data_IF_277494881478
#
_entry.id   IF_277494881478
#
_cell.length_a   1.000
_cell.length_b   1.000
_cell.length_c   1.000
_cell.angle_alpha   90.00
_cell.angle_beta   90.00
_cell.angle_gamma   90.00
#
_symmetry.space_group_name_H-M   'P 1'
#
loop_
_entity.id
_entity.type
_entity.pdbx_description
1 polymer ?
#
# COMPACT_ATOMS: atom_id res chain seq x y z
N UNK A 1 13.95 -3.10 24.97
CA UNK A 1 13.56 -1.79 23.69
C UNK A 1 12.50 -1.73 22.77
N UNK A 2 12.11 -0.16 23.20
CA UNK A 2 10.61 -0.45 22.21
C UNK A 2 10.68 -0.67 21.03
N UNK A 3 9.80 -1.00 20.21
CA UNK A 3 10.48 -1.42 18.86
C UNK A 3 9.13 -0.38 18.03
N UNK A 4 9.22 0.65 18.26
CA UNK A 4 8.24 1.47 17.42
C UNK A 4 8.87 1.85 16.26
N UNK A 5 8.30 1.31 15.29
CA UNK A 5 8.99 1.23 13.97
C UNK A 5 7.94 2.72 13.11
N UNK A 6 9.77 3.02 13.43
CA UNK A 6 9.68 5.04 12.83
C UNK A 6 10.32 4.79 11.00
N UNK A 7 9.21 4.26 10.68
CA UNK A 7 9.19 4.26 9.31
C UNK A 7 9.93 6.17 8.56
N UNK A 8 10.35 6.07 7.65
CA UNK A 8 10.51 7.68 7.45
C UNK A 8 9.77 8.08 6.17
N UNK A 9 8.26 7.91 6.18
CA UNK A 9 7.37 7.93 5.26
C UNK A 9 7.41 8.99 3.98
N UNK A 10 8.25 10.04 4.66
CA UNK A 10 8.66 11.41 3.81
C UNK A 10 9.17 11.16 2.96
N UNK A 11 10.38 10.21 3.03
CA UNK A 11 12.27 10.20 2.55
C UNK A 11 11.76 9.81 1.02
N UNK A 12 12.66 9.87 0.12
CA UNK A 12 12.45 9.54 -1.39
C UNK A 12 12.18 8.11 -1.59
N UNK A 13 13.42 7.10 -0.52
CA UNK A 13 12.90 5.81 -0.78
C UNK A 13 11.95 5.17 -0.15
N UNK A 14 11.35 5.68 1.08
CA UNK A 14 10.16 4.69 1.53
C UNK A 14 9.29 4.76 0.48
N UNK A 15 8.88 6.33 -0.17
CA UNK A 15 7.84 6.30 -1.22
C UNK A 15 8.37 5.82 -2.93
N UNK A 16 9.26 5.95 -3.20
CA UNK A 16 9.81 5.08 -4.40
C UNK A 16 9.25 3.19 -3.86
N UNK A 17 9.79 2.89 -2.65
CA UNK A 17 9.35 1.43 -2.41
C UNK A 17 7.84 1.01 -2.67
N UNK A 18 6.82 2.23 -1.93
CA UNK A 18 6.26 2.19 -1.99
C UNK A 18 5.36 2.13 -3.12
N UNK A 19 5.83 3.02 -4.07
CA UNK A 19 4.63 2.99 -5.48
C UNK A 19 5.26 1.76 -6.20
N UNK A 20 6.42 1.09 -6.34
CA UNK A 20 6.67 -0.46 -6.71
C UNK A 20 5.52 -1.37 -6.47
N UNK A 21 4.74 -1.42 -5.79
CA UNK A 21 3.54 -1.77 -5.44
C UNK A 21 2.17 -1.18 -6.02
N UNK A 22 2.19 -0.27 -6.48
CA UNK A 22 0.99 0.80 -6.81
C UNK A 22 0.88 0.24 -8.49
N UNK A 23 -0.21 0.20 -9.37
CA UNK A 23 -0.46 -0.03 -10.69
C UNK A 23 -0.82 1.06 -11.10
N UNK A 24 0.09 1.61 -12.66
CA UNK A 24 -0.75 2.59 -12.95
C UNK A 24 -2.04 2.39 -14.20
N UNK A 25 -2.74 2.78 -13.99
CA UNK A 25 -3.70 2.56 -15.11
C UNK A 25 -3.63 2.11 -16.24
N UNK A 26 -2.46 3.04 -17.14
CA UNK A 26 -1.61 2.57 -18.59
C UNK A 26 -0.18 2.70 -18.03
N UNK A 27 -0.06 0.86 -19.10
CA UNK A 27 1.05 0.14 -18.79
C UNK A 27 1.76 -0.23 -19.92
N UNK A 28 2.38 0.99 -20.84
CA UNK A 28 2.41 0.61 -22.47
C UNK A 28 3.26 -0.89 -22.04
N UNK A 29 4.26 -0.81 -21.42
CA UNK A 29 5.31 -1.95 -21.72
C UNK A 29 4.61 -3.74 -21.07
N UNK A 30 3.87 -3.17 -20.31
CA UNK A 30 2.81 -4.55 -19.94
C UNK A 30 2.47 -5.47 -20.87
N UNK A 31 2.05 -5.03 -22.71
CA UNK A 31 1.87 -5.74 -23.58
C UNK A 31 3.16 -6.68 -23.90
N UNK A 32 4.38 -6.36 -23.51
CA UNK A 32 5.76 -7.12 -23.61
C UNK A 32 5.65 -8.60 -22.58
N UNK A 33 4.25 -8.77 -21.55
CA UNK A 33 4.29 -9.36 -21.13
C UNK A 33 3.55 -10.39 -21.61
N UNK A 34 2.52 -10.11 -22.43
CA UNK A 34 1.31 -11.03 -23.33
C UNK A 34 1.98 -11.27 -24.65
N UNK A 35 3.19 -11.26 -24.97
CA UNK A 35 3.83 -11.51 -26.21
C UNK A 35 5.04 -13.23 -25.77
N UNK A 36 4.99 -13.06 -23.99
CA UNK A 36 5.84 -13.97 -23.59
C UNK A 36 5.14 -15.13 -23.89
N UNK A 37 5.20 -16.36 -24.43
CA UNK A 37 4.08 -17.39 -24.13
C UNK A 37 4.16 -18.02 -22.56
N UNK A 38 5.47 -18.14 -22.10
CA UNK A 38 5.21 -18.79 -20.69
C UNK A 38 4.56 -17.99 -19.87
N UNK A 39 4.04 -17.14 -19.74
CA UNK A 39 3.13 -16.59 -18.70
C UNK A 39 1.53 -17.01 -19.27
N UNK A 40 1.44 -17.80 -20.35
CA UNK A 40 0.02 -17.85 -21.00
C UNK A 40 -0.70 -18.91 -19.75
N UNK A 41 0.91 -20.30 -18.99
CA UNK A 41 0.08 -21.43 -19.01
C UNK A 41 0.58 -21.14 -16.94
N UNK A 42 0.88 -19.95 -16.44
CA UNK A 42 1.90 -19.29 -15.12
C UNK A 42 0.79 -17.90 -14.99
N UNK A 43 -0.32 -18.16 -14.60
CA UNK A 43 -0.79 -16.78 -14.36
C UNK A 43 -0.67 -15.84 -13.33
N UNK A 44 0.35 -16.40 -12.06
CA UNK A 44 0.85 -15.82 -11.08
C UNK A 44 2.36 -15.24 -11.11
N UNK A 45 3.13 -15.37 -12.59
CA UNK A 45 4.08 -14.89 -13.13
C UNK A 45 4.26 -14.17 -14.34
N UNK A 46 2.71 -14.05 -14.98
CA UNK A 46 1.69 -13.01 -16.03
C UNK A 46 1.68 -11.97 -14.91
N UNK A 47 1.00 -11.86 -13.67
CA UNK A 47 0.53 -10.58 -12.71
C UNK A 47 1.63 -10.25 -12.27
N UNK A 48 3.03 -10.98 -12.06
CA UNK A 48 3.94 -10.30 -11.93
C UNK A 48 4.90 -9.78 -12.92
N UNK A 49 5.15 -10.30 -14.30
CA UNK A 49 5.21 -9.68 -14.84
C UNK A 49 5.06 -8.20 -15.35
N UNK A 50 3.54 -8.20 -15.27
CA UNK A 50 2.56 -7.10 -15.72
C UNK A 50 2.97 -5.84 -14.17
N UNK A 51 3.23 -5.95 -13.17
CA UNK A 51 3.91 -5.28 -12.26
C UNK A 51 5.23 -4.59 -12.52
N UNK A 52 6.41 -5.76 -12.65
CA UNK A 52 7.32 -6.25 -13.34
C UNK A 52 8.16 -4.33 -14.03
N UNK A 53 7.11 -4.56 -15.35
CA UNK A 53 7.30 -3.74 -16.55
C UNK A 53 6.20 -2.78 -16.45
N UNK A 54 5.11 -2.34 -15.46
CA UNK A 54 4.58 -1.58 -14.79
C UNK A 54 5.51 -0.54 -14.07
N UNK A 55 6.50 -1.20 -13.36
CA UNK A 55 7.70 -0.65 -12.69
C UNK A 55 8.33 -0.04 -13.54
N UNK A 56 8.87 -0.75 -14.55
CA UNK A 56 9.72 -0.10 -15.32
C UNK A 56 9.57 0.71 -16.13
N UNK A 57 8.06 0.97 -16.76
CA UNK A 57 7.87 2.04 -17.30
C UNK A 57 7.86 3.44 -16.16
N UNK A 58 7.62 3.48 -14.68
CA UNK A 58 7.38 4.33 -14.15
C UNK A 58 8.87 5.17 -13.95
N UNK A 59 9.77 4.21 -13.79
CA UNK A 59 11.16 4.05 -14.00
C UNK A 59 11.47 5.09 -15.11
N UNK A 60 11.53 4.76 -15.77
CA UNK A 60 11.47 5.43 -17.30
C UNK A 60 10.41 6.49 -18.07
N UNK A 61 9.79 6.98 -17.27
CA UNK A 61 9.14 7.94 -17.13
C UNK A 61 9.39 9.71 -16.08
N UNK A 62 9.66 8.70 -14.80
CA UNK A 62 10.39 9.45 -13.54
C UNK A 62 12.08 9.47 -14.01
N UNK A 63 12.50 9.62 -15.16
CA UNK A 63 13.99 9.44 -15.18
C UNK A 63 14.28 10.65 -15.04
N UNK A 64 15.21 10.97 -14.09
CA UNK A 64 16.04 12.47 -13.77
C UNK A 64 17.32 12.25 -14.34
N UNK A 65 18.02 13.86 -14.71
CA UNK A 65 19.48 13.67 -14.91
C UNK A 65 20.41 13.04 -13.66
N UNK A 66 20.02 12.29 -13.30
CA UNK A 66 21.12 11.69 -11.82
C UNK A 66 21.15 10.44 -12.11
N UNK A 67 22.49 9.77 -12.87
CA UNK A 67 22.76 8.36 -13.03
C UNK A 67 22.75 7.25 -11.24
N UNK A 68 23.18 8.06 -10.54
CA UNK A 68 23.11 7.23 -9.34
C UNK A 68 21.38 6.91 -9.10
N UNK A 69 21.00 7.91 -9.03
CA UNK A 69 19.30 7.48 -8.59
C UNK A 69 18.74 6.73 -9.58
N UNK A 70 18.94 6.91 -10.79
CA UNK A 70 18.53 5.77 -11.52
C UNK A 70 18.65 4.41 -11.17
N UNK A 71 20.68 4.39 -11.42
CA UNK A 71 20.56 3.20 -11.15
C UNK A 71 20.70 2.47 -9.63
N UNK A 72 20.10 3.18 -8.78
CA UNK A 72 19.44 2.93 -7.32
C UNK A 72 17.78 2.25 -7.69
N UNK A 73 17.25 3.34 -8.70
CA UNK A 73 15.92 3.12 -8.71
C UNK A 73 15.53 1.24 -9.59
N UNK A 74 16.62 1.12 -10.34
CA UNK A 74 16.75 -0.28 -11.01
C UNK A 74 17.12 -1.19 -10.69
N UNK A 75 17.99 -0.86 -9.39
CA UNK A 75 18.65 -1.89 -8.36
C UNK A 75 17.48 -2.17 -7.33
N UNK A 76 16.46 -1.48 -6.60
CA UNK A 76 15.57 -1.33 -5.76
C UNK A 76 14.32 -2.02 -6.70
N UNK A 77 14.19 -2.12 -7.73
CA UNK A 77 13.14 -2.78 -8.55
C UNK A 77 13.78 -4.33 -8.90
N UNK A 78 14.84 -4.78 -9.17
CA UNK A 78 15.59 -6.02 -8.93
C UNK A 78 15.09 -6.64 -7.76
N UNK A 79 15.71 -6.18 -6.68
CA UNK A 79 15.08 -6.34 -5.22
C UNK A 79 13.73 -6.41 -5.10
N UNK A 80 12.87 -5.75 -5.33
CA UNK A 80 11.61 -5.97 -4.93
C UNK A 80 11.23 -7.12 -5.67
N UNK A 81 11.81 -7.11 -7.68
CA UNK A 81 10.83 -8.09 -8.35
C UNK A 81 11.51 -9.78 -7.54
N UNK A 82 13.12 -9.82 -6.59
CA UNK A 82 13.54 -10.99 -6.08
C UNK A 82 12.20 -11.56 -4.84
N UNK A 83 12.28 -10.59 -3.97
CA UNK A 83 11.34 -10.19 -2.66
C UNK A 83 9.73 -10.78 -3.18
N UNK A 84 9.15 -10.25 -4.27
CA UNK A 84 7.95 -10.77 -4.43
C UNK A 84 7.99 -12.53 -5.16
N UNK A 85 9.09 -12.71 -6.07
CA UNK A 85 9.39 -14.13 -6.73
C UNK A 85 9.43 -15.34 -5.80
N UNK A 86 10.56 -14.35 -4.40
CA UNK A 86 10.78 -15.63 -2.95
C UNK A 86 9.23 -16.22 -2.32
N UNK A 87 8.96 -14.73 -1.80
CA UNK A 87 7.83 -14.81 -0.71
C UNK A 87 6.63 -14.85 -0.92
N UNK A 88 5.90 -13.87 -2.03
CA UNK A 88 4.75 -14.33 -2.91
C UNK A 88 4.40 -15.51 -3.63
N UNK A 89 4.96 -15.74 -4.57
CA UNK A 89 5.44 -17.09 -5.24
C UNK A 89 6.10 -18.00 -4.59
N UNK A 90 6.60 -17.91 -3.60
CA UNK A 90 7.07 -18.92 -2.76
C UNK A 90 8.32 -20.08 -3.74
N UNK A 91 8.59 -19.33 -4.64
CA UNK A 91 9.86 -19.04 -5.38
C UNK A 91 11.29 -19.65 -5.18
N UNK A 92 11.69 -20.72 -4.46
CA UNK A 92 13.33 -20.43 -3.92
C UNK A 92 14.27 -20.48 -4.78
N UNK A 93 15.04 -19.11 -4.88
CA UNK A 93 16.09 -19.20 -6.01
C UNK A 93 17.17 -19.18 -5.12
N UNK A 94 18.20 -20.08 -4.59
CA UNK A 94 19.16 -20.10 -3.86
C UNK A 94 20.39 -20.29 -4.84
N UNK A 95 20.48 -20.56 -5.90
CA UNK A 95 21.15 -20.39 -6.98
C UNK A 95 21.07 -20.39 -8.57
N UNK A 96 19.84 -20.88 -8.83
CA UNK A 96 19.39 -21.00 -10.56
C UNK A 96 17.80 -20.58 -10.44
N UNK A 97 17.49 -19.71 -10.61
CA UNK A 97 16.03 -19.34 -11.20
C UNK A 97 16.63 -18.89 -13.02
N UNK A 98 17.25 -19.85 -13.57
CA UNK A 98 17.63 -19.30 -14.33
C UNK A 98 16.43 -19.13 -16.12
N UNK A 99 15.56 -20.43 -15.89
CA UNK A 99 14.39 -20.04 -16.82
C UNK A 99 13.50 -18.75 -16.70
N UNK A 100 13.00 -18.74 -15.38
CA UNK A 100 12.33 -17.50 -14.76
C UNK A 100 12.85 -16.12 -14.94
N UNK A 101 14.31 -16.27 -14.60
CA UNK A 101 15.04 -14.86 -15.13
C UNK A 101 15.26 -14.75 -16.20
N UNK A 102 15.63 -15.82 -17.20
CA UNK A 102 15.74 -15.59 -18.75
C UNK A 102 14.10 -14.75 -19.26
N UNK A 103 13.16 -15.27 -18.69
CA UNK A 103 11.78 -14.83 -19.12
C UNK A 103 11.49 -13.69 -19.04
N UNK A 104 11.86 -13.36 -17.83
CA UNK A 104 11.80 -11.79 -17.41
C UNK A 104 13.03 -11.11 -17.98
N UNK A 105 14.06 -11.72 -18.71
CA UNK A 105 15.29 -11.01 -19.46
C UNK A 105 14.68 -10.50 -20.77
N UNK A 106 13.66 -11.86 -21.71
CA UNK A 106 13.30 -11.25 -22.83
C UNK A 106 12.29 -10.69 -22.83
N UNK A 107 11.48 -10.49 -21.85
CA UNK A 107 10.55 -9.47 -22.00
C UNK A 107 11.03 -7.85 -21.64
N UNK A 108 12.01 -7.58 -21.03
CA UNK A 108 12.85 -6.92 -20.66
C UNK A 108 14.33 -6.42 -21.86
N UNK A 109 14.57 -7.13 -22.36
CA UNK A 109 14.97 -7.14 -23.68
C UNK A 109 14.28 -6.61 -25.26
N UNK A 110 13.26 -7.10 -24.81
CA UNK A 110 12.07 -6.30 -26.20
C UNK A 110 11.34 -5.54 -26.13
N UNK A 111 11.43 -4.73 -24.68
CA UNK A 111 11.11 -3.42 -24.28
C UNK A 111 12.52 -2.62 -24.18
N UNK A 112 13.69 -3.22 -24.22
CA UNK A 112 14.82 -2.15 -24.91
C UNK A 112 15.00 -1.99 -25.86
N UNK A 113 14.69 -2.89 -26.96
CA UNK A 113 15.04 -3.03 -28.31
C UNK A 113 14.21 -2.01 -29.17
N UNK A 114 12.88 -2.21 -28.21
CA UNK A 114 11.39 -1.15 -29.12
C UNK A 114 12.42 0.43 -29.44
N UNK A 115 12.03 0.64 -30.63
CA UNK A 115 12.59 1.94 -31.58
C UNK A 115 12.08 3.05 -30.89
N UNK A 116 10.72 3.38 -30.13
CA UNK A 116 9.93 3.70 -29.56
C UNK A 116 10.42 4.25 -28.38
N UNK A 117 11.42 3.52 -28.15
CA UNK A 117 11.96 3.52 -26.44
C UNK A 117 13.47 4.44 -26.41
N UNK A 118 13.38 5.77 -24.79
CA UNK A 118 15.20 6.12 -25.50
C UNK A 118 15.68 5.18 -24.43
N UNK A 119 16.53 4.94 -24.78
CA UNK A 119 17.35 3.26 -24.48
C UNK A 119 18.29 4.18 -22.98
N UNK A 120 18.65 5.21 -22.82
CA UNK A 120 19.05 5.67 -22.26
C UNK A 120 18.71 5.97 -20.80
N UNK A 121 17.08 5.93 -20.72
CA UNK A 121 15.85 5.88 -19.81
C UNK A 121 15.90 4.82 -19.13
N UNK A 122 15.83 4.05 -19.92
CA UNK A 122 15.93 2.58 -18.90
C UNK A 122 16.57 2.17 -18.53
N UNK A 123 16.86 0.99 -17.23
CA UNK A 123 17.66 0.20 -16.61
C UNK A 123 18.69 0.27 -17.63
N UNK A 124 19.96 -0.05 -17.24
CA UNK A 124 21.25 -0.80 -18.08
C UNK A 124 21.55 -1.91 -17.19
N UNK A 125 21.56 -3.15 -18.02
CA UNK A 125 22.31 -4.52 -17.84
C UNK A 125 21.11 -4.84 -16.72
N UNK A 126 19.85 -4.83 -16.71
CA UNK A 126 18.83 -5.59 -16.12
C UNK A 126 18.75 -7.20 -16.13
N UNK A 127 19.09 -7.53 -14.84
CA UNK A 127 19.00 -9.12 -14.96
C UNK A 127 20.40 -9.93 -15.38
N UNK A 128 21.60 -9.11 -15.88
CA UNK A 128 22.44 -9.94 -16.21
C UNK A 128 23.39 -10.05 -15.62
N UNK A 129 23.93 -11.06 -14.96
CA UNK A 129 24.84 -11.40 -14.01
C UNK A 129 24.23 -11.21 -12.61
N UNK A 130 23.24 -11.68 -12.85
CA UNK A 130 22.17 -11.50 -11.66
C UNK A 130 22.85 -11.63 -9.93
N UNK A 131 23.30 -10.87 -9.04
CA UNK A 131 23.94 -10.79 -7.72
C UNK A 131 22.55 -12.19 -6.94
N UNK A 132 23.81 -12.82 -5.76
CA UNK A 132 22.26 -13.57 -4.77
C UNK A 132 21.24 -11.91 -4.22
N UNK A 133 20.10 -13.07 -4.04
CA UNK A 133 19.41 -11.82 -3.18
C UNK A 133 20.10 -11.57 -2.35
N UNK A 134 20.57 -12.01 -1.33
CA UNK A 134 21.57 -11.02 -0.31
C UNK A 134 22.58 -9.53 -0.24
N UNK A 135 22.77 -10.07 -1.78
CA UNK A 135 23.50 -8.80 -2.27
C UNK A 135 22.89 -7.54 -2.75
N UNK A 136 21.64 -7.88 -3.36
CA UNK A 136 20.81 -6.90 -3.82
C UNK A 136 19.96 -6.10 -2.26
N UNK A 137 19.48 -6.90 -0.80
CA UNK A 137 19.39 -6.15 -0.18
C UNK A 137 20.16 -5.66 0.79
N UNK A 138 21.33 -5.71 0.51
CA UNK A 138 22.20 -5.05 1.03
C UNK A 138 22.56 -3.74 0.29
N UNK A 139 22.95 -4.08 -0.88
CA UNK A 139 22.75 -2.63 -1.82
C UNK A 139 21.80 -1.81 -1.97
N UNK A 140 20.66 -2.27 -1.65
CA UNK A 140 19.02 -1.67 -1.61
C UNK A 140 19.60 -0.52 -0.16
N UNK A 141 19.47 -1.55 1.25
CA UNK A 141 19.19 -0.64 2.71
C UNK A 141 20.38 0.29 2.44
N UNK A 142 21.52 0.20 1.94
CA UNK A 142 23.35 1.14 1.73
C UNK A 142 22.42 2.20 0.71
N UNK A 143 22.43 2.05 -0.42
CA UNK A 143 22.15 3.11 -1.34
C UNK A 143 20.56 4.04 -0.63
N UNK A 144 19.35 3.28 -0.05
CA UNK A 144 18.30 3.69 0.83
C UNK A 144 18.97 4.83 1.27
N UNK A 145 20.13 4.52 2.19
CA UNK A 145 20.67 5.19 3.50
C UNK A 145 21.24 6.14 2.68
N UNK A 146 22.08 6.17 1.82
CA UNK A 146 22.86 7.07 0.94
C UNK A 146 21.59 8.21 0.60
N UNK A 147 20.68 8.00 0.22
CA UNK A 147 19.50 8.80 -0.40
C UNK A 147 18.96 9.69 0.66
N UNK A 148 18.21 8.94 1.78
CA UNK A 148 17.61 9.24 2.50
C UNK A 148 18.71 10.39 3.70
N UNK A 149 20.28 10.20 3.67
CA UNK A 149 20.84 10.94 4.50
C UNK A 149 20.77 12.24 3.62
N UNK A 150 20.70 12.53 2.19
CA UNK A 150 20.86 13.58 2.14
C UNK A 150 19.94 14.34 2.00
N UNK A 151 18.40 13.25 2.07
CA UNK A 151 17.22 14.09 1.97
C UNK A 151 17.20 14.69 3.87
N UNK A 152 17.29 14.13 4.26
CA UNK A 152 17.55 14.64 6.01
C UNK A 152 18.33 15.70 6.11
N UNK A 153 19.38 15.65 5.60
CA UNK A 153 20.63 16.85 5.67
C UNK A 153 19.57 17.96 5.49
N UNK A 154 19.26 18.19 4.01
CA UNK A 154 18.27 18.97 3.45
C UNK A 154 17.35 19.45 3.97
N UNK A 155 16.44 18.40 4.78
CA UNK A 155 15.05 19.40 5.55
C UNK A 155 15.71 19.96 6.64
N UNK A 156 16.48 19.23 7.45
CA UNK A 156 17.08 19.57 8.80
C UNK A 156 17.56 20.98 8.75
N UNK A 157 17.94 21.67 7.38
CA UNK A 157 18.22 23.29 7.30
C UNK A 157 16.95 23.73 7.26
N UNK A 158 15.48 23.80 7.04
CA UNK A 158 14.37 24.30 7.29
C UNK A 158 14.03 24.63 8.55
N UNK A 159 13.36 25.95 8.58
CA UNK A 159 13.09 26.18 9.91
C UNK A 159 12.30 25.65 10.97
N UNK A 160 11.02 25.58 10.52
CA UNK A 160 10.15 24.07 11.95
C UNK A 160 10.22 22.85 11.62
N UNK A 161 11.49 22.54 11.10
CA UNK A 161 11.37 20.76 10.88
C UNK A 161 11.32 19.85 11.99
N UNK A 162 10.51 18.85 12.27
CA UNK A 162 10.97 18.10 13.38
C UNK A 162 12.07 17.04 13.12
N UNK A 163 12.78 17.25 13.73
CA UNK A 163 13.90 15.84 14.07
C UNK A 163 13.57 14.19 14.40
N UNK A 164 12.23 14.26 15.11
CA UNK A 164 12.04 13.40 16.06
C UNK A 164 11.94 11.60 14.81
N UNK A 165 11.36 11.56 14.15
CA UNK A 165 11.77 10.45 12.80
C UNK A 165 13.21 10.25 12.25
N UNK A 166 13.85 11.57 11.99
CA UNK A 166 14.99 11.37 11.46
C UNK A 166 16.18 10.84 12.71
N UNK A 167 16.11 11.36 13.79
CA UNK A 167 16.98 11.09 14.88
C UNK A 167 16.70 9.31 15.16
N UNK A 168 15.15 8.69 15.08
CA UNK A 168 15.33 7.57 14.99
C UNK A 168 15.87 6.45 14.01
N UNK A 169 15.46 7.26 12.63
CA UNK A 169 16.24 6.81 11.79
C UNK A 169 17.49 6.70 11.35
N UNK A 170 18.15 7.34 11.77
CA UNK A 170 19.77 7.55 11.71
C UNK A 170 20.80 7.10 13.00
N UNK A 171 19.79 6.73 14.29
CA UNK A 171 20.27 6.09 15.44
C UNK A 171 20.19 4.65 14.74
N UNK A 172 18.95 4.71 14.62
CA UNK A 172 18.98 2.79 13.77
C UNK A 172 20.22 2.69 13.00
N UNK A 173 20.76 3.81 11.96
CA UNK A 173 21.33 3.21 10.78
C UNK A 173 22.72 2.96 11.28
N UNK A 174 23.43 3.43 12.17
CA UNK A 174 24.44 3.68 12.73
C UNK A 174 25.36 2.43 12.84
N UNK A 175 24.81 1.01 12.87
CA UNK A 175 25.16 -0.51 12.50
C UNK A 175 25.21 -0.36 10.93
N UNK A 176 24.24 -0.07 10.39
CA UNK A 176 24.32 -0.62 8.75
C UNK A 176 25.20 0.40 8.19
N UNK A 177 25.73 2.02 9.01
CA UNK A 177 26.80 2.57 8.56
C UNK A 177 27.95 1.98 8.67
N UNK A 178 28.06 1.83 9.63
CA UNK A 178 29.78 1.65 10.57
C UNK A 178 30.26 -0.33 10.30
N UNK A 179 28.98 -0.69 9.82
CA UNK A 179 29.74 -2.02 8.60
C UNK A 179 29.29 -2.31 6.98
N UNK A 180 28.20 -1.37 6.77
CA UNK A 180 28.25 -1.10 5.49
C UNK A 180 29.04 -0.14 4.36
N UNK A 181 28.02 0.93 5.23
CA UNK A 181 28.46 2.33 4.38
C UNK A 181 29.76 2.92 4.61
N UNK A 182 29.95 2.91 5.32
CA UNK A 182 31.54 3.52 5.71
C UNK A 182 32.12 3.23 4.87
N UNK A 183 32.27 1.71 4.39
CA UNK A 183 33.31 0.98 3.35
C UNK A 183 32.77 1.21 2.26
N UNK A 184 31.90 1.77 1.42
CA UNK A 184 32.13 1.77 -0.04
C UNK A 184 33.37 2.97 -0.73
N UNK A 185 33.67 2.40 -1.79
CA UNK A 185 34.41 2.91 -2.47
C UNK A 185 35.80 2.77 -1.90
N UNK A 186 35.98 1.88 -0.55
CA UNK A 186 36.98 0.71 -0.45
C UNK A 186 37.46 -0.41 -1.52
N UNK A 187 38.56 -0.71 -1.90
CA UNK A 187 38.58 -2.40 -2.46
C UNK A 187 38.31 -2.87 -2.21
N UNK A 188 37.17 -4.01 -2.85
CA UNK A 188 36.41 -4.95 -2.30
C UNK A 188 34.92 -4.65 -1.93
N UNK A 189 34.53 -3.74 -1.49
CA UNK A 189 33.14 -3.44 -1.43
C UNK A 189 32.29 -2.90 -2.19
N UNK A 190 31.93 -3.76 -3.13
CA UNK A 190 30.53 -3.95 -4.01
C UNK A 190 29.58 -3.82 -3.76
N UNK A 191 28.77 -3.30 -2.48
CA UNK A 191 27.80 -3.58 -1.90
C UNK A 191 26.97 -1.94 -1.89
N UNK A 192 27.92 -1.20 -2.39
CA UNK A 192 27.57 0.17 -2.89
C UNK A 192 27.57 0.57 -3.78
N UNK A 193 26.24 0.73 -4.97
CA UNK A 193 25.86 1.86 -5.82
C UNK A 193 26.89 3.27 -5.78
N UNK A 194 26.97 3.77 -7.09
CA UNK A 194 27.81 5.17 -7.29
C UNK A 194 27.43 6.37 -6.73
N UNK A 195 26.64 5.95 -5.47
CA UNK A 195 27.31 6.90 -4.25
C UNK A 195 28.45 7.45 -3.85
N UNK A 196 29.17 8.32 -4.73
CA UNK A 196 30.38 8.69 -4.21
C UNK A 196 30.75 9.29 -3.00
N UNK A 197 29.60 10.15 -2.51
CA UNK A 197 30.04 10.47 -1.04
C UNK A 197 29.52 9.84 0.13
N UNK A 198 28.76 8.97 -0.03
CA UNK A 198 28.43 8.00 1.00
C UNK A 198 28.97 7.41 1.99
N UNK A 199 30.03 7.06 2.22
CA UNK A 199 31.34 6.94 2.88
C UNK A 199 31.25 7.50 3.98
N UNK A 200 30.79 9.02 3.75
CA UNK A 200 31.33 10.11 4.32
C UNK A 200 29.82 10.19 5.36
N UNK A 201 28.83 9.99 4.68
CA UNK A 201 27.83 9.92 5.48
C UNK A 201 27.61 9.45 6.93
N UNK A 202 28.51 9.88 7.91
CA UNK A 202 28.16 9.41 9.23
C UNK A 202 27.14 10.19 10.00
N UNK A 203 26.07 9.14 10.54
CA UNK A 203 24.93 9.36 11.16
C UNK A 203 24.92 10.39 12.10
N UNK A 204 26.08 10.44 13.37
CA UNK A 204 26.60 11.09 14.07
C UNK A 204 27.20 12.87 13.64
N UNK A 205 26.81 13.25 12.39
CA UNK A 205 26.97 14.38 11.59
C UNK A 205 25.53 15.32 11.96
N UNK A 206 24.54 14.14 11.61
CA UNK A 206 22.86 14.61 11.49
C UNK A 206 22.97 14.59 12.99
N UNK A 207 22.86 13.92 13.54
CA UNK A 207 22.72 14.06 14.93
C UNK A 207 23.06 15.12 16.21
N UNK A 208 23.96 15.57 15.28
CA UNK A 208 24.43 16.50 16.49
C UNK A 208 23.68 18.18 15.92
N UNK A 209 22.88 18.41 15.20
CA UNK A 209 21.62 18.85 14.85
C UNK A 209 21.29 19.55 16.13
N UNK A 210 21.30 20.85 16.52
CA UNK A 210 20.36 21.09 17.60
C UNK A 210 18.80 20.40 17.77
N UNK A 211 18.50 20.57 16.85
CA UNK A 211 16.31 20.21 16.45
C UNK A 211 16.76 18.49 16.84
N UNK A 212 17.67 17.37 17.14
CA UNK A 212 18.12 15.92 17.22
C UNK A 212 18.48 16.06 18.68
N UNK A 213 19.14 17.21 19.06
CA UNK A 213 19.98 16.88 20.25
C UNK A 213 18.78 17.14 21.02
N UNK A 214 17.38 17.96 21.12
CA UNK A 214 16.26 18.14 22.11
C UNK A 214 15.75 16.70 22.02
N UNK A 215 15.81 16.09 20.80
CA UNK A 215 14.80 14.59 20.82
C UNK A 215 15.76 14.03 21.85
N UNK A 216 17.12 13.93 21.38
CA UNK A 216 17.83 12.79 22.09
C UNK A 216 17.77 13.33 23.73
N UNK A 217 17.60 14.61 24.37
CA UNK A 217 17.67 15.05 25.70
C UNK A 217 15.87 13.75 25.87
N UNK A 218 14.80 14.58 24.94
CA UNK A 218 13.54 14.27 25.70
C UNK A 218 13.70 12.54 25.75
N UNK A 219 14.43 11.89 24.62
CA UNK A 219 14.45 9.99 24.80
C UNK A 219 15.19 9.83 25.96
N UNK A 220 16.16 10.40 26.46
CA UNK A 220 16.85 9.86 27.62
C UNK A 220 15.99 9.98 28.65
N UNK A 221 15.87 11.31 28.93
CA UNK A 221 14.61 11.56 30.17
C UNK A 221 13.28 10.77 30.08
N UNK A 222 12.89 10.36 29.04
CA UNK A 222 12.01 9.42 28.99
C UNK A 222 12.42 7.97 29.53
N UNK A 223 13.08 7.21 28.85
CA UNK A 223 14.38 6.18 29.31
C UNK A 223 14.66 6.20 30.85
N UNK A 224 14.87 7.35 31.50
CA UNK A 224 15.22 7.07 33.04
C UNK A 224 13.88 6.67 33.35
N UNK A 225 12.90 8.09 33.32
CA UNK A 225 11.94 7.26 34.10
C UNK A 225 11.57 6.60 33.65
N UNK A 226 11.17 5.69 32.84
CA UNK A 226 10.84 4.17 32.29
C UNK A 226 11.88 3.20 33.26
N UNK A 227 12.78 3.63 33.72
CA UNK A 227 14.17 3.21 34.20
C UNK A 227 13.61 2.61 35.86
N UNK A 228 13.01 4.13 36.04
CA UNK A 228 12.75 4.56 37.57
C UNK A 228 11.51 3.98 37.79
N UNK A 229 10.48 4.00 37.51
CA UNK A 229 8.99 3.51 36.65
C UNK A 229 9.00 1.70 37.17
N UNK A 230 10.16 1.32 36.71
CA UNK A 230 10.42 -0.13 36.73
C UNK A 230 11.03 -0.47 37.62
N UNK A 231 11.28 0.31 38.19
CA UNK A 231 12.34 -0.25 39.88
C UNK A 231 11.49 0.02 40.80
N UNK A 232 10.49 0.93 40.67
CA UNK A 232 8.68 1.26 42.08
C UNK A 232 8.44 0.03 41.60
N UNK A 233 8.17 -0.47 40.33
CA UNK A 233 7.44 -1.68 39.97
C UNK A 233 7.80 -3.22 41.07
N UNK A 234 8.40 -2.94 42.18
CA UNK A 234 8.23 -4.00 43.07
C UNK A 234 7.12 -4.17 43.49
N UNK A 235 6.75 -5.67 42.93
CA UNK A 235 4.92 -6.09 43.42
C UNK A 235 4.99 -6.50 44.90
N UNK A 236 3.69 -5.56 45.48
CA UNK A 236 3.39 -5.90 46.74
C UNK A 236 3.81 -6.92 47.42
N UNK A 237 4.04 -7.24 48.46
CA UNK A 237 4.06 -8.54 48.90
C UNK A 237 2.64 -10.03 48.80
N UNK A 238 1.93 -9.23 48.84
CA UNK A 238 0.38 -10.00 48.52
C UNK A 238 -0.04 -10.31 47.39
N UNK A 239 0.24 -9.74 46.35
CA UNK A 239 0.46 -9.88 45.10
C UNK A 239 1.17 -10.87 43.94
N UNK A 240 0.63 -11.51 43.25
CA UNK A 240 2.24 -12.14 42.13
C UNK A 240 2.20 -11.50 40.92
N UNK A 241 2.90 -10.59 40.60
CA UNK A 241 2.80 -9.84 39.08
C UNK A 241 2.99 -11.41 38.24
N UNK A 242 2.05 -11.36 37.24
CA UNK A 242 2.60 -12.22 36.31
C UNK A 242 3.06 -11.22 35.46
N UNK A 243 3.82 -11.65 34.46
CA UNK A 243 4.47 -11.14 33.59
C UNK A 243 3.28 -10.64 31.99
N UNK A 244 3.38 -9.61 31.49
CA UNK A 244 2.21 -8.92 30.28
C UNK A 244 2.31 -9.96 29.38
N UNK A 245 3.08 -10.84 28.66
CA UNK A 245 3.52 -11.71 27.91
C UNK A 245 1.97 -12.66 28.15
N UNK A 246 1.75 -13.43 29.70
CA UNK A 246 1.05 -14.62 29.78
C UNK A 246 -0.27 -13.62 29.94
N UNK A 247 -0.68 -12.12 30.23
CA UNK A 247 -2.01 -11.68 29.67
C UNK A 247 -2.08 -11.56 28.23
N UNK A 248 -1.29 -11.25 27.75
CA UNK A 248 -1.24 -10.83 26.29
C UNK A 248 -1.69 -12.58 25.78
N UNK A 249 -1.34 -13.51 26.13
CA UNK A 249 -1.44 -14.99 26.10
C UNK A 249 -2.60 -15.21 25.71
N UNK A 250 -3.40 -14.85 27.10
CA UNK A 250 -5.07 -14.44 27.17
C UNK A 250 -5.76 -13.55 26.27
N UNK A 251 -5.82 -13.99 25.02
CA UNK A 251 -7.26 -13.26 24.32
C UNK A 251 -6.81 -12.13 23.14
N UNK A 252 -5.85 -12.63 22.27
CA UNK A 252 -5.55 -11.93 21.35
C UNK A 252 -6.77 -11.59 19.99
N UNK A 253 -7.28 -10.83 19.63
CA UNK A 253 -7.87 -10.49 19.03
C UNK A 253 -7.35 -10.41 17.35
N UNK A 254 -6.40 -10.82 17.01
CA UNK A 254 -5.46 -10.67 16.25
C UNK A 254 -5.27 -12.34 15.51
N UNK A 255 -5.50 -13.48 16.50
CA UNK A 255 -5.36 -14.93 16.17
C UNK A 255 -6.12 -15.71 15.17
N UNK A 256 -5.15 -16.04 14.24
CA UNK A 256 -5.89 -16.86 12.81
C UNK A 256 -7.19 -17.64 13.41
N UNK A 257 -7.47 -18.24 14.37
CA UNK A 257 -8.09 -18.85 15.08
C UNK A 257 -9.79 -18.27 15.08
N UNK A 258 -9.43 -16.59 15.39
CA UNK A 258 -10.61 -16.01 15.40
C UNK A 258 -11.19 -15.28 14.56
N UNK A 259 -9.91 -15.19 13.70
CA UNK A 259 -10.50 -14.98 11.62
C UNK A 259 -11.70 -15.87 11.56
N UNK A 260 -11.53 -17.34 11.58
CA UNK A 260 -11.59 -18.52 10.91
C UNK A 260 -13.54 -19.00 11.25
N UNK A 261 -13.54 -18.12 12.84
CA UNK A 261 -14.41 -17.96 13.66
C UNK A 261 -15.16 -16.95 13.26
N UNK A 262 -14.92 -15.81 12.61
CA UNK A 262 -16.04 -14.86 12.04
C UNK A 262 -16.16 -15.31 10.82
N UNK A 263 -15.15 -15.47 10.06
CA UNK A 263 -15.70 -16.14 8.43
C UNK A 263 -16.75 -17.72 8.61
N UNK A 264 -16.65 -18.54 9.42
CA UNK A 264 -17.72 -19.42 9.21
C UNK A 264 -19.22 -18.90 10.41
N UNK A 265 -18.96 -18.08 11.05
CA UNK A 265 -20.27 -17.00 11.19
C UNK A 265 -21.13 -16.63 10.35
N UNK A 266 -20.39 -15.78 9.68
CA UNK A 266 -20.61 -15.34 8.22
C UNK A 266 -21.49 -16.29 7.31
N UNK A 267 -20.69 -17.33 7.05
CA UNK A 267 -20.97 -18.34 6.08
C UNK A 267 -21.93 -18.72 6.78
N UNK A 268 -22.49 -19.11 8.10
CA UNK A 268 -23.49 -20.00 8.51
C UNK A 268 -25.07 -19.29 8.60
N UNK A 269 -24.68 -17.23 8.33
CA UNK A 269 -25.65 -16.78 8.39
C UNK A 269 -26.32 -16.40 6.68
N UNK A 270 -25.19 -16.54 5.94
CA UNK A 270 -25.19 -16.19 4.44
C UNK A 270 -25.96 -17.76 4.39
N UNK A 271 -26.13 -19.27 4.65
CA UNK A 271 -27.02 -20.25 4.10
C UNK A 271 -27.90 -20.61 5.00
N UNK A 272 -28.06 -20.07 6.25
CA UNK A 272 -29.37 -19.70 6.77
C UNK A 272 -30.29 -18.56 6.23
N UNK A 273 -29.81 -17.60 5.58
CA UNK A 273 -30.55 -16.56 4.76
C UNK A 273 -30.57 -17.38 3.10
N UNK A 274 -30.31 -18.54 3.06
CA UNK A 274 -30.57 -19.26 1.68
C UNK A 274 -31.40 -19.84 1.80
N UNK A 275 -31.53 -21.11 2.79
CA UNK A 275 -32.20 -21.56 3.40
C UNK A 275 -33.72 -21.36 3.45
N UNK A 276 -33.55 -19.87 4.58
CA UNK A 276 -34.96 -19.49 4.58
C UNK A 276 -35.49 -18.97 2.80
N UNK A 277 -34.79 -18.36 2.36
CA UNK A 277 -35.28 -17.79 1.05
C UNK A 277 -34.94 -19.32 0.35
N UNK A 278 -35.07 -20.16 -0.03
CA UNK A 278 -35.48 -21.44 -0.58
C UNK A 278 -36.92 -21.84 0.16
N UNK A 279 -37.09 -21.82 1.38
CA UNK A 279 -37.74 -22.73 1.99
C UNK A 279 -38.69 -22.37 2.82
N UNK A 280 -39.15 -20.61 2.95
CA UNK A 280 -39.97 -19.75 3.25
C UNK A 280 -40.58 -19.10 2.25
N UNK A 281 -42.36 -18.89 1.75
CA UNK A 281 -43.17 -18.52 0.72
C UNK A 281 -42.68 -16.98 0.10
N UNK A 282 -41.62 -16.42 1.04
CA UNK A 282 -41.22 -15.02 0.82
C UNK A 282 -40.40 -14.94 -0.98
N UNK A 283 -40.63 -15.76 -1.73
CA UNK A 283 -40.14 -15.71 -3.17
C UNK A 283 -41.12 -14.83 -4.01
N UNK A 284 -42.83 -15.23 -3.72
CA UNK A 284 -43.53 -14.93 -4.19
C UNK A 284 -43.79 -13.51 -3.84
N UNK A 285 -43.56 -12.98 -2.24
CA UNK A 285 -43.85 -11.85 -1.49
C UNK A 285 -43.24 -10.56 -2.15
N UNK A 286 -41.79 -11.38 -1.92
CA UNK A 286 -40.88 -10.23 -2.59
C UNK A 286 -40.98 -9.42 -4.23
N UNK A 287 -41.28 -10.67 -4.72
CA UNK A 287 -41.60 -10.34 -6.52
C UNK A 287 -43.06 -9.22 -6.56
N UNK A 288 -43.93 -9.75 -5.51
CA UNK A 288 -44.80 -8.43 -5.84
C UNK A 288 -45.08 -7.16 -4.92
N UNK A 289 -43.93 -7.19 -3.54
CA UNK A 289 -43.62 -5.52 -3.46
C UNK A 289 -42.71 -5.17 -5.14
N UNK A 290 -41.98 -5.99 -5.29
CA UNK A 290 -41.24 -5.31 -6.24
C UNK A 290 -41.82 -4.62 -7.51
N UNK A 291 -42.90 -5.56 -8.15
CA UNK A 291 -43.85 -5.07 -8.90
C UNK A 291 -44.62 -3.74 -8.58
N UNK A 292 -45.05 -3.73 -7.30
CA UNK A 292 -46.32 -2.94 -6.78
C UNK A 292 -45.12 -1.52 -7.07
N UNK A 293 -43.89 -1.44 -6.66
CA UNK A 293 -43.01 -0.31 -6.87
C UNK A 293 -42.77 0.16 -8.65
N UNK A 294 -42.71 -0.74 -9.50
CA UNK A 294 -42.69 -0.63 -10.41
C UNK A 294 -43.77 0.09 -11.07
N UNK A 295 -45.18 -0.08 -10.33
CA UNK A 295 -46.18 0.58 -10.82
C UNK A 295 -46.80 1.76 -10.20
N UNK A 296 -46.31 2.27 -9.47
CA UNK A 296 -46.19 3.67 -8.65
C UNK A 296 -45.25 4.66 -9.92
N UNK A 297 -44.26 4.10 -10.28
CA UNK A 297 -43.18 4.43 -11.06
C UNK A 297 -43.94 4.82 -12.78
N UNK A 298 -44.79 4.19 -12.87
CA UNK A 298 -45.32 4.37 -14.22
C UNK A 298 -46.54 5.15 -14.36
N UNK A 299 -46.93 5.27 -13.76
CA UNK A 299 -48.24 6.12 -12.94
C UNK A 299 -48.11 7.60 -13.13
N UNK A 300 -46.75 7.76 -12.68
CA UNK A 300 -45.87 9.37 -12.18
C UNK A 300 -45.71 9.96 -13.50
N UNK A 301 -45.23 8.81 -14.74
CA UNK A 301 -44.51 9.69 -16.16
C UNK A 301 -45.79 9.70 -17.10
N UNK A 302 -46.83 8.53 -16.58
CA UNK A 302 -47.98 8.94 -17.52
C UNK A 302 -49.05 10.36 -17.28
N UNK A 303 -49.13 10.89 -15.75
CA UNK A 303 -50.33 11.91 -15.26
C UNK A 303 -48.93 13.15 -16.10
N UNK A 304 -47.61 13.03 -15.99
CA UNK A 304 -46.99 14.71 -17.13
C UNK A 304 -47.29 14.59 -17.96
N UNK A 305 -47.87 13.79 -18.37
CA UNK A 305 -47.82 14.30 -20.38
C UNK A 305 -49.48 14.21 -20.87
N UNK A 306 -50.12 14.65 -19.47
CA UNK A 306 -51.94 14.38 -19.99
C UNK A 306 -52.42 16.27 -19.65
N UNK A 307 -51.70 17.07 -18.53
CA UNK A 307 -51.91 17.92 -18.57
C UNK A 307 -51.40 19.49 -19.47
N UNK A 308 -50.88 18.67 -20.61
CA UNK A 308 -50.24 20.38 -21.75
C UNK A 308 -51.00 20.30 -23.09
N UNK A 309 -52.07 19.74 -23.00
CA UNK A 309 -52.80 19.94 -24.47
C UNK A 309 -54.48 19.99 -23.54
N UNK A 310 -55.12 21.24 -23.31
CA UNK A 310 -56.37 21.88 -23.75
C UNK A 310 -56.27 24.01 -24.00
N UNK A 311 -56.16 24.37 -24.33
CA UNK A 311 -56.33 25.78 -24.64
C UNK A 311 -57.89 26.26 -24.73
N UNK A 312 -58.42 27.18 -24.26
CA UNK A 312 -59.39 28.32 -24.62
C UNK A 312 -60.95 27.60 -24.90
N UNK A 313 -62.00 27.96 -24.58
CA UNK A 313 -62.46 28.39 -24.58
C UNK A 313 -63.08 29.60 -23.34
N UNK A 314 -63.86 30.28 -23.77
CA UNK A 314 -64.46 31.54 -22.28
C UNK A 314 -65.88 31.05 -22.14
N UNK A 315 -66.02 31.27 -20.93
CA UNK A 315 -67.37 32.42 -21.01
C UNK A 315 -67.95 32.82 -19.39
N UNK A 316 -68.15 33.58 -18.90
CA UNK A 316 -68.43 34.44 -17.57
C UNK A 316 -68.59 33.91 -16.67
N UNK A 317 -68.14 35.08 -15.48
CA UNK A 317 -68.16 34.82 -14.19
C UNK A 317 -69.58 34.51 -13.05
N UNK A 318 -69.58 33.82 -12.83
CA UNK A 318 -71.62 33.42 -12.07
C UNK A 318 -71.11 33.02 -10.48
N UNK A 319 -71.67 33.72 -9.82
CA UNK A 319 -70.77 33.81 -8.17
C UNK A 319 -72.67 33.45 -7.38
N UNK A 320 -72.81 31.91 -6.74
CA UNK A 320 -74.07 31.63 -5.84
C UNK A 320 -73.07 31.07 -4.68
N UNK A 321 -73.01 31.38 -3.39
CA UNK A 321 -73.44 31.03 -2.10
C UNK A 321 -74.37 30.13 -1.67
N UNK A 322 -73.25 29.21 -0.87
CA UNK A 322 -73.71 28.57 0.30
C UNK A 322 -74.98 27.87 0.45
N UNK A 323 -75.47 26.42 0.52
CA UNK A 323 -76.00 26.05 1.44
C UNK A 323 -75.45 24.77 1.36
N UNK A 324 -75.40 24.08 2.82
CA UNK A 324 -75.00 22.89 3.31
C UNK A 324 -76.53 22.32 3.55
N UNK A 325 -76.43 20.35 2.30
CA UNK A 325 -77.40 19.44 3.03
C UNK A 325 -76.71 18.59 3.46
N UNK A 326 -77.18 18.35 4.65
CA UNK A 326 -77.47 17.13 5.59
C UNK A 326 -78.96 16.17 5.03
N UNK A 327 -78.66 15.03 4.88
CA UNK A 327 -79.76 14.04 4.98
C UNK A 327 -78.89 12.69 4.46
N UNK A 328 -78.46 12.08 5.47
CA UNK A 328 -79.45 10.89 6.24
C UNK A 328 -79.39 9.48 5.47
N UNK A 329 -78.81 8.71 5.84
CA UNK A 329 -78.61 6.99 5.66
C UNK A 329 -80.20 6.30 6.01
N UNK A 330 -80.25 5.91 4.97
CA UNK A 330 -81.39 3.85 4.90
C UNK A 330 -80.08 3.20 4.95
N UNK A 331 -79.92 1.90 6.05
CA UNK A 331 -79.46 0.83 5.91
C UNK A 331 -81.38 -0.51 5.57
N UNK A 332 -80.96 -0.81 4.34
CA UNK A 332 -80.96 -2.50 4.51
C UNK A 332 -79.90 -3.95 4.28
#
# INVERSE_FOLDING_TARGET
>A
MNNKSYNLEDSPSYKFNKDLNNINDYCQFCTYCDNETYFSYNYGLKVLCYNFANNLRKIYDDFVKNENLNEKRCNDLVYWWYNNLHYTYKKSCPRNCDEIVNIFKNVWSNIIQSKQNNANRLCKNFLDDLLCFERYEIQKKASDYCENYEFIEKKLKETNINCSNYYHYLTRSKDLYEKTVSKCHTVGSQYCLNFKQCHTYNPENLLKNEKCKLIQKTENEDAELAEKAAQLMTCPPEYKCVPDYIINASINFSDYRFISLIILSIWAVILSFFFLYKFTTFGSILNNILHRKNSIRKNIHEEEFHELLESDSEDVPINFNNREYRITYNHE
#
